data_IF_888333749859
#
_entry.id   IF_888333749859
#
_cell.length_a   1.000
_cell.length_b   1.000
_cell.length_c   1.000
_cell.angle_alpha   90.00
_cell.angle_beta   90.00
_cell.angle_gamma   90.00
#
_symmetry.space_group_name_H-M   'P 1'
#
loop_
_entity.id
_entity.type
_entity.pdbx_description
1 polymer ?
#
# COMPACT_ATOMS: atom_id res chain seq x y z
N UNK A 1 -3.00 -63.15 12.39
CA UNK A 1 -3.72 -62.97 10.97
C UNK A 1 -4.32 -61.61 11.42
N UNK A 2 -3.75 -60.41 10.98
CA UNK A 2 -4.51 -59.08 11.53
C UNK A 2 -4.03 -57.71 10.60
N UNK A 3 -4.12 -57.15 9.89
CA UNK A 3 -4.34 -56.56 8.67
C UNK A 3 -4.10 -54.77 9.67
N UNK A 4 -2.69 -54.75 9.11
CA UNK A 4 -2.63 -53.13 9.76
C UNK A 4 -2.81 -52.46 7.91
N UNK A 5 -3.89 -51.93 7.85
CA UNK A 5 -4.14 -50.39 6.92
C UNK A 5 -2.90 -49.70 7.00
N UNK A 6 -2.46 -49.28 6.60
CA UNK A 6 -1.46 -47.90 6.40
C UNK A 6 -2.38 -47.00 6.10
N UNK A 7 -2.70 -45.77 7.19
CA UNK A 7 -3.39 -44.56 6.48
C UNK A 7 -2.57 -43.68 6.38
N UNK A 8 -2.61 -43.38 4.93
CA UNK A 8 -1.97 -42.15 4.30
C UNK A 8 -1.52 -41.25 5.30
N UNK A 9 -0.63 -40.48 5.38
CA UNK A 9 -0.46 -38.92 6.11
C UNK A 9 -1.09 -37.63 5.27
N UNK A 10 -2.21 -37.40 5.81
CA UNK A 10 -2.84 -36.13 5.14
C UNK A 10 -1.41 -35.11 4.47
N UNK A 11 -1.60 -34.51 3.51
CA UNK A 11 -0.99 -33.34 2.96
C UNK A 11 -1.41 -32.82 3.24
N UNK A 12 -0.39 -31.73 3.60
CA UNK A 12 -0.40 -30.37 3.95
C UNK A 12 -1.51 -29.37 3.23
N UNK A 13 -1.99 -28.44 4.34
CA UNK A 13 -3.09 -27.82 3.55
C UNK A 13 -2.43 -27.24 2.22
N UNK A 14 -2.99 -26.89 1.48
CA UNK A 14 -2.70 -26.69 0.10
C UNK A 14 -2.88 -25.00 0.56
N UNK A 15 -1.94 -24.03 0.53
CA UNK A 15 -1.78 -22.63 -0.25
C UNK A 15 -2.24 -22.81 -1.48
N UNK A 16 -3.68 -22.10 -1.28
CA UNK A 16 -4.49 -22.08 -2.33
C UNK A 16 -3.65 -21.14 -2.80
N UNK A 17 -3.55 -21.31 -4.33
CA UNK A 17 -3.17 -20.84 -5.37
C UNK A 17 -3.91 -19.38 -6.14
N UNK A 18 -3.55 -18.86 -5.28
CA UNK A 18 -4.10 -17.15 -5.37
C UNK A 18 -3.38 -16.62 -6.45
N UNK A 19 -2.70 -16.84 -7.23
CA UNK A 19 -2.06 -15.87 -8.56
C UNK A 19 -2.76 -16.64 -10.17
N UNK A 20 -4.03 -16.80 -9.90
CA UNK A 20 -4.50 -17.34 -10.77
C UNK A 20 -5.77 -16.89 -11.23
N UNK A 21 -6.73 -15.63 -9.96
CA UNK A 21 -7.61 -15.28 -9.58
C UNK A 21 -7.82 -13.82 -10.72
N UNK A 22 -8.45 -13.59 -11.43
CA UNK A 22 -8.54 -12.25 -12.00
C UNK A 22 -8.70 -11.23 -11.12
N UNK A 23 -7.70 -9.84 -11.39
CA UNK A 23 -7.71 -9.06 -10.76
C UNK A 23 -9.02 -7.81 -10.28
N UNK A 24 -9.99 -7.80 -11.16
CA UNK A 24 -11.42 -7.62 -10.88
C UNK A 24 -12.18 -8.64 -9.88
N UNK A 25 -11.62 -9.78 -9.97
CA UNK A 25 -12.74 -10.73 -9.18
C UNK A 25 -12.05 -10.70 -7.77
N UNK A 26 -10.92 -10.50 -7.49
CA UNK A 26 -10.41 -10.37 -6.30
C UNK A 26 -10.96 -8.85 -5.77
N UNK A 27 -11.11 -7.93 -6.33
CA UNK A 27 -11.23 -6.48 -5.93
C UNK A 27 -13.10 -6.76 -5.56
N UNK A 28 -14.05 -7.17 -6.12
CA UNK A 28 -14.96 -7.23 -5.99
C UNK A 28 -15.27 -8.59 -4.29
N UNK A 29 -14.43 -9.34 -4.40
CA UNK A 29 -14.49 -9.72 -3.15
C UNK A 29 -14.34 -8.73 -2.12
N UNK A 30 -13.56 -8.18 -2.39
CA UNK A 30 -12.38 -7.40 -1.38
C UNK A 30 -14.05 -6.25 -1.18
N UNK A 31 -14.92 -5.69 -2.24
CA UNK A 31 -15.41 -4.86 -1.93
C UNK A 31 -16.93 -5.17 -1.10
N UNK A 32 -17.58 -6.39 -1.46
CA UNK A 32 -17.52 -7.31 -0.64
C UNK A 32 -17.84 -7.99 0.76
N UNK A 33 -16.86 -8.42 0.93
CA UNK A 33 -15.82 -8.25 2.58
C UNK A 33 -15.69 -6.90 3.17
N UNK A 34 -15.42 -5.90 2.84
CA UNK A 34 -15.17 -4.49 3.19
C UNK A 34 -16.65 -4.01 3.97
N UNK A 35 -17.62 -4.24 3.10
CA UNK A 35 -19.02 -3.88 3.47
C UNK A 35 -19.76 -4.70 4.28
N UNK A 36 -19.55 -5.82 4.54
CA UNK A 36 -19.73 -6.70 5.88
C UNK A 36 -19.01 -6.15 7.26
N UNK A 37 -17.76 -5.46 6.87
CA UNK A 37 -17.12 -5.49 8.52
C UNK A 37 -17.57 -3.98 8.53
N UNK A 38 -17.55 -3.15 7.80
CA UNK A 38 -17.35 -1.31 7.69
C UNK A 38 -18.96 -1.17 7.60
N UNK A 39 -19.85 -1.89 7.02
CA UNK A 39 -21.25 -1.24 7.25
C UNK A 39 -22.04 -0.90 8.66
N UNK A 40 -21.63 -2.02 9.42
CA UNK A 40 -22.03 -1.74 10.80
C UNK A 40 -21.26 -0.77 11.80
N UNK A 41 -20.10 -0.19 11.24
CA UNK A 41 -19.45 0.78 11.74
C UNK A 41 -20.33 2.12 11.56
N UNK A 42 -20.40 2.58 10.17
CA UNK A 42 -21.25 3.66 9.91
C UNK A 42 -22.66 3.81 9.89
N UNK A 43 -23.47 2.49 9.36
CA UNK A 43 -24.23 2.52 9.29
C UNK A 43 -25.03 0.86 10.77
N UNK A 44 -25.42 1.88 11.35
CA UNK A 44 -25.89 0.40 12.60
C UNK A 44 -27.06 0.03 12.10
N UNK A 45 -27.59 -0.92 11.56
CA UNK A 45 -29.16 -1.32 11.46
C UNK A 45 -29.92 -2.08 12.74
N UNK A 46 -28.93 -2.06 13.77
CA UNK A 46 -30.25 -2.05 14.79
C UNK A 46 -28.92 -1.77 16.06
N UNK A 47 -29.92 -1.13 16.97
CA UNK A 47 -29.23 -0.48 18.38
C UNK A 47 -28.36 -1.60 19.15
N UNK A 48 -27.07 -2.10 18.63
CA UNK A 48 -26.29 -3.11 19.43
C UNK A 48 -25.11 -2.04 19.34
N UNK A 49 -25.92 -1.67 21.07
CA UNK A 49 -24.77 -1.01 21.88
C UNK A 49 -23.83 0.00 21.03
N UNK A 50 -24.71 0.72 20.12
CA UNK A 50 -23.44 2.00 19.35
C UNK A 50 -24.45 3.07 20.07
N UNK A 51 -24.14 4.01 20.94
CA UNK A 51 -25.10 5.46 21.32
C UNK A 51 -24.96 6.24 19.69
N UNK A 52 -26.44 6.89 19.60
CA UNK A 52 -26.30 7.82 18.04
C UNK A 52 -25.81 8.51 18.31
N UNK A 53 -24.78 9.41 19.68
CA UNK A 53 -23.34 10.54 19.64
C UNK A 53 -22.69 9.42 19.10
N UNK A 54 -21.81 8.54 19.08
CA UNK A 54 -20.99 8.09 18.49
C UNK A 54 -21.27 7.88 17.00
N UNK A 55 -22.26 7.47 16.43
CA UNK A 55 -22.36 6.98 15.39
C UNK A 55 -22.05 9.05 14.52
N UNK A 56 -22.58 9.96 15.02
CA UNK A 56 -22.45 11.40 14.73
C UNK A 56 -21.06 11.23 14.57
N UNK A 57 -19.98 10.98 15.65
CA UNK A 57 -19.18 11.19 16.02
C UNK A 57 -18.06 10.39 14.63
N UNK A 58 -18.73 9.70 14.44
CA UNK A 58 -17.69 8.65 13.38
C UNK A 58 -17.82 9.25 11.80
N UNK A 59 -19.18 10.09 11.30
CA UNK A 59 -19.67 10.41 10.55
C UNK A 59 -18.64 12.15 9.80
N UNK A 60 -18.68 12.38 11.43
CA UNK A 60 -17.73 13.84 11.74
C UNK A 60 -16.44 13.43 11.50
N UNK A 61 -15.69 12.74 12.00
CA UNK A 61 -14.42 12.28 11.59
C UNK A 61 -14.29 11.97 10.31
N UNK A 62 -15.49 11.21 9.51
CA UNK A 62 -15.20 11.12 8.25
C UNK A 62 -15.42 12.32 7.28
N UNK A 63 -15.96 13.08 7.77
CA UNK A 63 -15.94 14.37 6.81
C UNK A 63 -14.80 15.29 6.96
N UNK A 64 -14.13 14.96 8.20
CA UNK A 64 -13.18 16.03 8.27
C UNK A 64 -12.04 15.62 8.13
N UNK A 65 -11.63 14.33 7.56
CA UNK A 65 -10.88 13.31 6.59
C UNK A 65 -10.85 14.09 5.11
N UNK A 66 -12.37 13.64 5.06
CA UNK A 66 -12.61 14.49 3.42
C UNK A 66 -12.01 15.84 3.17
N UNK A 67 -12.34 16.52 4.19
CA UNK A 67 -11.78 18.15 4.00
C UNK A 67 -10.99 17.76 4.62
N UNK A 68 -10.10 17.44 4.70
CA UNK A 68 -8.47 17.14 5.08
C UNK A 68 -7.67 17.12 3.64
N UNK A 69 -8.14 16.04 3.20
CA UNK A 69 -7.94 15.88 1.66
C UNK A 69 -8.28 16.44 0.58
N UNK A 70 -9.18 17.14 0.61
CA UNK A 70 -9.18 18.59 -0.37
C UNK A 70 -8.44 19.56 0.17
N UNK A 71 -8.07 19.97 1.21
CA UNK A 71 -7.51 21.29 1.46
C UNK A 71 -5.69 20.53 1.37
N UNK A 72 -5.43 19.29 1.44
CA UNK A 72 -4.11 18.67 0.75
C UNK A 72 -4.08 19.37 -0.29
N UNK A 73 -5.03 18.45 -1.48
CA UNK A 73 -5.12 18.52 -3.20
C UNK A 73 -4.98 19.60 -3.45
N UNK A 74 -5.71 20.94 -2.41
CA UNK A 74 -5.74 22.62 -2.88
C UNK A 74 -4.51 22.91 -2.40
N UNK A 75 -3.60 23.00 -1.23
CA UNK A 75 -2.45 23.72 -1.03
C UNK A 75 -1.37 22.54 -2.41
N UNK A 76 -1.41 21.67 -2.80
CA UNK A 76 -0.57 21.07 -3.56
C UNK A 76 -1.09 21.52 -5.30
N UNK A 77 -2.17 21.48 -5.12
CA UNK A 77 -2.37 22.52 -6.41
C UNK A 77 -2.38 23.98 -6.61
N UNK A 78 -2.25 24.63 -5.51
CA UNK A 78 -2.06 25.95 -5.07
C UNK A 78 0.02 26.25 -4.91
N UNK A 79 0.50 25.45 -4.53
CA UNK A 79 1.98 25.23 -4.63
C UNK A 79 2.77 24.87 -6.09
N UNK A 80 1.84 24.47 -6.61
CA UNK A 80 2.15 24.39 -8.42
C UNK A 80 1.60 25.78 -8.98
N UNK A 81 1.35 26.73 -9.04
CA UNK A 81 1.19 27.90 -9.25
C UNK A 81 1.75 28.73 -8.98
N UNK A 82 1.81 28.60 -7.39
CA UNK A 82 3.25 29.43 -6.84
C UNK A 82 4.49 28.90 -7.10
N UNK A 83 4.81 27.93 -7.07
CA UNK A 83 6.14 27.86 -8.00
C UNK A 83 6.47 28.49 -9.49
N UNK A 84 5.32 28.40 -9.91
CA UNK A 84 5.35 29.43 -11.59
C UNK A 84 5.41 30.56 -10.88
N UNK A 85 5.00 31.04 -10.24
CA UNK A 85 4.65 32.43 -10.30
C UNK A 85 6.11 33.15 -9.28
N UNK A 86 7.04 31.96 -8.79
CA UNK A 86 8.16 32.52 -8.22
C UNK A 86 9.22 32.60 -9.15
N UNK A 87 9.06 31.53 -10.01
CA UNK A 87 10.05 31.15 -11.54
C UNK A 87 10.13 32.36 -12.14
N UNK A 88 8.76 33.14 -12.68
CA UNK A 88 8.57 33.88 -13.24
C UNK A 88 9.33 35.35 -12.77
N UNK A 89 8.88 35.91 -10.96
CA UNK A 89 9.78 36.57 -11.03
C UNK A 89 11.09 36.80 -10.96
N UNK A 90 11.59 35.81 -10.78
CA UNK A 90 12.94 35.29 -11.52
C UNK A 90 14.06 35.59 -12.51
N UNK A 91 13.25 34.98 -13.42
CA UNK A 91 13.59 34.97 -14.62
C UNK A 91 13.41 36.12 -15.15
N UNK A 92 12.32 36.62 -15.36
CA UNK A 92 11.26 38.14 -15.78
C UNK A 92 11.78 39.50 -15.31
N UNK A 93 11.08 39.43 -14.05
CA UNK A 93 11.40 41.07 -13.34
C UNK A 93 12.83 41.23 -12.65
N UNK A 94 13.40 40.12 -12.05
CA UNK A 94 15.01 40.16 -11.64
C UNK A 94 15.10 41.10 -10.52
N UNK A 95 13.64 41.73 -9.55
CA UNK A 95 13.36 42.66 -8.60
C UNK A 95 14.09 41.54 -7.20
N UNK A 96 14.99 41.93 -6.45
CA UNK A 96 15.17 41.40 -5.46
C UNK A 96 14.32 41.76 -4.17
N UNK A 97 13.69 43.03 -4.41
CA UNK A 97 12.82 42.84 -3.23
C UNK A 97 11.59 42.23 -3.65
N UNK A 98 10.92 41.85 -4.68
CA UNK A 98 9.97 41.24 -4.79
C UNK A 98 10.33 39.37 -4.55
N UNK A 99 11.67 39.08 -4.71
CA UNK A 99 11.80 37.81 -4.29
C UNK A 99 12.09 37.68 -3.34
N UNK A 100 12.57 38.49 -2.18
CA UNK A 100 12.87 37.94 -0.76
C UNK A 100 11.01 38.48 0.05
N UNK A 101 10.20 38.74 -0.31
CA UNK A 101 8.88 38.87 0.10
C UNK A 101 8.57 37.42 -0.36
N UNK A 102 8.55 37.30 -1.90
CA UNK A 102 8.26 35.79 -2.32
C UNK A 102 9.07 34.41 -1.98
N UNK A 103 9.99 35.10 -1.17
CA UNK A 103 10.92 33.68 -0.06
C UNK A 103 10.12 33.40 1.00
N UNK A 104 9.35 34.90 1.92
CA UNK A 104 8.92 34.71 3.22
C UNK A 104 7.19 33.98 2.82
N UNK A 105 7.20 34.36 1.96
CA UNK A 105 5.48 33.75 1.77
C UNK A 105 5.43 32.05 1.33
N UNK A 106 6.80 31.75 0.81
CA UNK A 106 6.92 30.71 0.25
C UNK A 106 7.37 29.69 1.59
N UNK A 107 8.18 30.09 2.60
CA UNK A 107 7.85 29.45 3.83
C UNK A 107 7.54 29.34 4.67
N UNK A 108 6.67 30.44 4.78
CA UNK A 108 5.39 30.42 5.20
C UNK A 108 4.23 29.09 4.65
N UNK A 109 3.91 29.04 3.44
CA UNK A 109 3.58 28.23 2.57
C UNK A 109 3.93 26.53 3.08
N UNK A 110 5.27 26.11 2.96
CA UNK A 110 6.10 25.01 3.73
C UNK A 110 5.59 24.74 4.63
N UNK A 111 5.45 25.76 6.46
CA UNK A 111 5.03 25.35 7.54
C UNK A 111 3.56 25.32 6.88
N UNK A 112 2.67 25.45 6.17
CA UNK A 112 1.36 25.31 6.62
C UNK A 112 0.97 23.97 5.90
N UNK A 113 1.56 23.66 4.22
CA UNK A 113 1.22 22.60 4.05
C UNK A 113 1.73 21.06 5.01
N UNK A 114 3.33 21.14 5.53
CA UNK A 114 3.39 20.28 7.09
C UNK A 114 2.38 20.23 7.61
N UNK A 115 1.76 21.17 8.42
CA UNK A 115 0.98 21.12 9.39
C UNK A 115 -0.28 20.67 9.07
N UNK A 116 -0.66 20.85 7.47
CA UNK A 116 -1.48 20.04 7.23
C UNK A 116 -1.56 18.83 7.19
N UNK A 117 -0.50 18.77 5.91
CA UNK A 117 -0.31 16.77 6.05
C UNK A 117 0.05 16.30 7.45
N UNK A 118 0.54 16.75 8.84
CA UNK A 118 0.72 16.41 9.80
C UNK A 118 -0.78 15.87 10.47
N UNK A 119 -1.67 16.76 10.60
CA UNK A 119 -2.76 16.97 11.17
C UNK A 119 -3.91 16.05 10.24
N UNK A 120 -3.38 15.63 8.83
CA UNK A 120 -4.25 14.84 7.96
C UNK A 120 -4.15 13.64 8.51
N UNK A 121 -2.78 12.82 8.34
CA UNK A 121 -2.46 11.80 9.19
C UNK A 121 -2.73 11.52 10.45
N UNK A 122 -2.73 12.62 11.24
CA UNK A 122 -3.20 12.03 13.05
C UNK A 122 -4.64 11.89 12.35
N UNK A 123 -5.55 12.11 11.89
CA UNK A 123 -6.91 12.12 11.79
C UNK A 123 -7.49 10.67 11.64
N UNK A 124 -6.50 10.45 10.18
CA UNK A 124 -6.58 8.95 10.02
C UNK A 124 -6.33 7.96 10.61
N UNK A 125 -5.38 8.03 11.60
CA UNK A 125 -5.08 7.12 12.18
C UNK A 125 -6.02 7.22 13.72
N UNK A 126 -6.53 8.31 14.11
CA UNK A 126 -7.57 8.42 15.14
C UNK A 126 -8.16 7.67 15.12
N UNK A 127 -9.11 7.67 13.12
CA UNK A 127 -10.15 7.20 12.56
C UNK A 127 -10.34 5.71 12.78
N UNK A 128 -8.59 5.12 11.84
CA UNK A 128 -8.40 3.65 12.10
C UNK A 128 -8.55 3.29 13.67
N UNK A 129 -8.10 3.91 13.96
CA UNK A 129 -8.05 3.48 15.94
C UNK A 129 -9.41 3.06 16.63
N UNK A 130 -10.48 4.63 16.10
CA UNK A 130 -11.52 4.54 16.98
C UNK A 130 -12.39 3.02 16.48
N UNK A 131 -12.24 2.86 15.38
CA UNK A 131 -12.70 1.54 14.56
C UNK A 131 -12.38 0.46 14.81
N UNK A 132 -11.08 0.47 15.10
CA UNK A 132 -10.68 -1.00 16.03
C UNK A 132 -10.89 -1.40 17.05
N UNK A 133 -11.15 -0.23 17.70
CA UNK A 133 -11.60 -0.12 19.25
C UNK A 133 -13.20 -1.29 19.36
N UNK A 134 -13.91 -0.37 18.25
CA UNK A 134 -15.50 -0.70 18.36
C UNK A 134 -15.33 -2.06 17.65
N UNK A 135 -14.83 -2.35 16.74
CA UNK A 135 -14.98 -3.46 16.21
C UNK A 135 -14.20 -4.60 17.35
N UNK A 136 -12.99 -4.55 17.52
CA UNK A 136 -12.64 -5.37 18.76
C UNK A 136 -13.36 -5.77 19.95
N UNK A 137 -14.53 -4.72 20.02
CA UNK A 137 -15.37 -5.51 21.54
C UNK A 137 -16.66 -5.84 21.34
N UNK A 138 -17.19 -5.63 19.55
CA UNK A 138 -18.57 -5.85 19.13
C UNK A 138 -18.52 -7.51 18.44
N UNK A 139 -16.29 -7.57 18.09
CA UNK A 139 -16.00 -9.33 17.90
C UNK A 139 -15.74 -10.01 19.08
N UNK A 140 -15.40 -9.73 20.27
CA UNK A 140 -15.36 -10.13 21.76
C UNK A 140 -16.44 -10.63 21.95
N UNK A 141 -17.74 -9.10 22.19
CA UNK A 141 -18.68 -9.49 22.43
C UNK A 141 -19.22 -10.62 21.84
N UNK A 142 -19.57 -11.12 20.27
CA UNK A 142 -20.04 -12.23 19.31
C UNK A 142 -19.23 -13.52 20.25
N UNK A 143 -18.17 -13.23 20.11
CA UNK A 143 -17.60 -14.40 20.78
C UNK A 143 -17.52 -15.46 22.13
N UNK A 144 -17.94 -14.48 22.97
CA UNK A 144 -17.91 -14.85 24.28
C UNK A 144 -19.83 -15.13 24.29
N UNK A 145 -20.80 -14.61 23.47
CA UNK A 145 -22.09 -14.69 23.65
C UNK A 145 -22.41 -16.07 23.06
N UNK A 146 -23.49 -16.34 23.83
CA UNK A 146 -24.33 -18.16 23.55
C UNK A 146 -23.08 -19.20 23.39
N UNK A 147 -22.45 -18.93 24.13
CA UNK A 147 -21.30 -20.23 24.17
C UNK A 147 -20.23 -20.14 22.76
N UNK A 148 -19.85 -19.35 22.02
CA UNK A 148 -19.69 -19.49 20.32
C UNK A 148 -18.23 -19.82 21.12
N UNK A 149 -17.55 -19.16 21.45
CA UNK A 149 -16.45 -19.76 21.79
C UNK A 149 -15.81 -21.31 22.07
N UNK A 150 -16.79 -22.02 22.49
CA UNK A 150 -16.79 -23.46 22.57
C UNK A 150 -17.75 -24.14 21.75
N UNK A 151 -18.61 -23.46 20.99
CA UNK A 151 -18.86 -24.74 20.16
C UNK A 151 -18.07 -24.29 18.71
N UNK A 152 -17.35 -23.14 18.78
CA UNK A 152 -16.22 -22.93 17.64
C UNK A 152 -14.82 -24.10 18.18
N UNK A 153 -14.96 -24.14 19.01
CA UNK A 153 -13.82 -25.07 19.27
C UNK A 153 -13.96 -26.94 18.90
N UNK A 154 -15.18 -27.05 19.58
CA UNK A 154 -15.77 -28.18 19.19
C UNK A 154 -16.08 -28.94 17.61
N UNK A 155 -16.35 -27.44 16.83
CA UNK A 155 -16.44 -28.18 15.23
C UNK A 155 -15.65 -27.76 14.64
N UNK A 156 -14.24 -26.98 15.19
CA UNK A 156 -13.00 -27.24 14.29
C UNK A 156 -13.10 -26.08 13.12
N UNK A 157 -14.33 -25.46 13.32
CA UNK A 157 -14.72 -24.70 11.90
C UNK A 157 -13.84 -23.65 11.62
N UNK A 158 -12.90 -23.05 12.70
CA UNK A 158 -11.82 -22.15 12.69
C UNK A 158 -10.78 -22.29 13.83
N UNK A 159 -9.96 -22.11 12.89
CA UNK A 159 -8.30 -22.52 13.35
C UNK A 159 -7.96 -21.20 14.22
N UNK A 160 -7.21 -21.30 15.34
CA UNK A 160 -6.80 -20.12 16.56
C UNK A 160 -7.76 -19.27 16.62
N UNK A 161 -8.69 -19.74 16.96
CA UNK A 161 -9.67 -17.71 17.12
C UNK A 161 -9.26 -16.65 18.22
N UNK A 162 -8.61 -16.98 19.12
CA UNK A 162 -7.61 -16.43 19.27
C UNK A 162 -6.46 -15.43 19.03
N UNK A 163 -5.86 -16.34 18.26
CA UNK A 163 -4.47 -15.10 17.29
C UNK A 163 -5.58 -14.18 16.26
N UNK A 164 -6.29 -14.61 15.54
CA UNK A 164 -7.48 -14.00 14.87
C UNK A 164 -8.09 -13.12 15.58
N UNK A 165 -8.22 -13.26 16.73
CA UNK A 165 -8.81 -11.89 17.69
C UNK A 165 -8.09 -10.62 17.79
N UNK A 166 -6.66 -11.68 18.50
CA UNK A 166 -5.80 -10.39 19.20
C UNK A 166 -4.64 -9.82 17.70
N UNK A 167 -4.61 -10.98 16.48
CA UNK A 167 -3.45 -10.25 15.56
C UNK A 167 -4.26 -9.74 14.20
N UNK A 168 -5.33 -10.06 13.79
CA UNK A 168 -6.06 -9.96 12.62
C UNK A 168 -7.04 -8.67 12.80
N UNK A 169 -7.65 -8.11 13.18
CA UNK A 169 -8.58 -6.73 13.35
C UNK A 169 -7.95 -6.04 13.55
N UNK A 170 -6.69 -5.15 13.72
CA UNK A 170 -6.34 -4.17 13.65
C UNK A 170 -5.42 -3.74 12.07
N UNK A 171 -4.69 -5.03 11.85
CA UNK A 171 -4.57 -5.01 10.39
C UNK A 171 -6.02 -4.12 9.42
N UNK A 172 -7.17 -5.44 9.70
CA UNK A 172 -7.80 -4.95 8.68
C UNK A 172 -8.69 -3.74 8.71
N UNK A 173 -8.97 -3.26 10.17
CA UNK A 173 -9.47 -1.64 9.98
C UNK A 173 -8.12 -0.60 9.05
N UNK A 174 -7.19 -0.98 9.65
CA UNK A 174 -5.61 -0.20 9.48
C UNK A 174 -5.55 -0.28 7.71
N UNK A 175 -5.56 -1.14 7.70
CA UNK A 175 -5.50 -1.34 6.07
C UNK A 175 -6.86 -0.76 5.36
N UNK A 176 -7.73 -1.44 5.56
CA UNK A 176 -9.16 -0.95 5.16
C UNK A 176 -8.83 0.58 4.93
N UNK A 177 -9.06 1.19 5.93
CA UNK A 177 -8.94 2.47 6.13
C UNK A 177 -8.17 3.33 5.15
N UNK A 178 -6.47 3.15 5.29
CA UNK A 178 -5.27 3.35 4.06
C UNK A 178 -6.37 3.12 2.83
N UNK A 179 -6.26 2.10 2.59
CA UNK A 179 -7.12 1.98 1.34
C UNK A 179 -7.64 2.82 0.61
N UNK A 180 -9.02 3.25 1.23
CA UNK A 180 -10.29 4.17 0.73
C UNK A 180 -9.68 5.22 0.49
N UNK A 181 -8.73 5.77 1.86
CA UNK A 181 -8.55 7.09 1.97
C UNK A 181 -7.44 7.55 0.94
N UNK A 182 -6.36 6.72 0.53
CA UNK A 182 -5.59 6.84 -0.48
C UNK A 182 -5.96 6.49 -1.95
N UNK A 183 -7.45 6.34 -1.90
CA UNK A 183 -7.87 5.63 -3.06
C UNK A 183 -8.71 7.35 -3.76
N UNK A 184 -9.11 7.74 -2.53
CA UNK A 184 -10.16 9.12 -2.81
C UNK A 184 -9.20 10.23 -2.81
N UNK A 185 -8.02 10.30 -2.03
CA UNK A 185 -6.60 11.09 -2.03
C UNK A 185 -6.33 11.16 -3.33
N UNK A 186 -5.63 10.00 -3.97
CA UNK A 186 -4.83 9.56 -5.47
C UNK A 186 -5.93 10.19 -6.52
N UNK A 187 -6.96 9.83 -6.43
CA UNK A 187 -7.94 10.19 -7.18
C UNK A 187 -8.28 11.87 -7.68
N UNK A 188 -8.22 12.37 -6.58
CA UNK A 188 -8.37 13.53 -6.45
C UNK A 188 -7.09 14.47 -7.10
N UNK A 189 -6.08 13.82 -6.29
CA UNK A 189 -4.89 14.46 -6.92
C UNK A 189 -4.26 14.02 -8.50
N UNK A 190 -5.11 13.40 -8.92
CA UNK A 190 -4.46 12.66 -10.31
C UNK A 190 -5.71 13.47 -11.49
N UNK A 191 -6.90 13.75 -10.89
CA UNK A 191 -8.20 14.74 -11.63
C UNK A 191 -7.62 16.01 -11.73
N UNK A 192 -6.90 16.43 -10.56
CA UNK A 192 -6.55 18.27 -10.21
C UNK A 192 -5.38 18.29 -10.79
N UNK A 193 -4.52 17.41 -11.46
CA UNK A 193 -3.24 17.38 -12.08
C UNK A 193 -3.32 17.28 -13.02
N UNK A 194 -4.05 16.91 -13.70
CA UNK A 194 -4.63 16.25 -15.27
C UNK A 194 -5.36 17.50 -15.57
N UNK A 195 -6.14 18.08 -14.94
CA UNK A 195 -6.56 19.56 -15.50
C UNK A 195 -5.75 20.46 -15.47
N UNK A 196 -4.84 21.03 -14.39
CA UNK A 196 -3.99 21.41 -14.73
C UNK A 196 -2.97 21.84 -16.24
N UNK A 197 -2.27 20.53 -15.92
CA UNK A 197 -1.77 20.05 -17.05
C UNK A 197 -2.71 20.09 -18.92
N UNK A 198 -3.33 19.52 -18.67
CA UNK A 198 -4.72 20.24 -19.91
C UNK A 198 -4.43 21.99 -20.08
N UNK A 199 -4.81 22.44 -19.40
CA UNK A 199 -4.67 23.82 -19.25
C UNK A 199 -3.07 24.49 -19.78
N UNK A 200 -2.49 24.07 -19.46
CA UNK A 200 -1.03 24.26 -20.17
C UNK A 200 -0.87 23.53 -21.36
N UNK A 201 -0.61 22.63 -21.57
CA UNK A 201 -1.13 21.65 -23.15
C UNK A 201 -1.76 20.31 -23.20
N UNK A 202 -2.38 20.51 -23.80
CA UNK A 202 -3.34 19.10 -24.40
C UNK A 202 -2.50 18.24 -24.97
N UNK A 203 -1.69 18.47 -25.25
CA UNK A 203 -0.72 17.21 -26.25
C UNK A 203 0.28 16.56 -24.91
N UNK A 204 0.98 17.65 -24.24
CA UNK A 204 1.65 17.06 -22.83
C UNK A 204 0.42 16.07 -21.97
N UNK A 205 -0.62 16.80 -21.30
CA UNK A 205 -1.49 16.03 -21.38
C UNK A 205 -1.33 14.18 -21.36
N UNK A 206 -1.88 14.43 -22.62
CA UNK A 206 -2.11 13.04 -23.83
C UNK A 206 -0.85 12.57 -23.61
N UNK A 207 0.15 12.69 -23.99
CA UNK A 207 1.58 11.95 -23.77
C UNK A 207 2.11 11.53 -22.01
N UNK A 208 1.87 12.52 -21.16
CA UNK A 208 1.88 12.02 -20.19
C UNK A 208 1.13 11.02 -19.64
N UNK A 209 -0.17 10.99 -19.85
CA UNK A 209 -1.31 9.89 -19.43
C UNK A 209 -0.85 8.62 -20.08
N UNK A 210 -0.52 8.78 -21.94
CA UNK A 210 -0.12 7.25 -22.01
C UNK A 210 1.43 6.56 -21.91
N UNK A 211 2.25 7.75 -21.50
CA UNK A 211 3.66 7.66 -20.68
C UNK A 211 3.44 6.47 -19.12
N UNK A 212 2.44 7.09 -18.57
CA UNK A 212 2.10 7.23 -17.14
C UNK A 212 1.57 5.28 -17.03
N UNK A 213 0.59 5.64 -17.65
CA UNK A 213 -0.03 4.12 -17.83
C UNK A 213 0.88 2.63 -18.09
N UNK A 214 2.03 2.89 -19.41
CA UNK A 214 2.63 2.11 -19.87
C UNK A 214 3.65 1.82 -18.79
N UNK A 215 4.32 2.51 -17.87
CA UNK A 215 5.63 2.57 -16.81
C UNK A 215 5.25 2.03 -15.94
N UNK A 216 3.61 2.65 -15.45
CA UNK A 216 3.15 1.61 -14.05
C UNK A 216 2.46 0.53 -14.77
N UNK A 217 2.01 -0.11 -15.98
CA UNK A 217 2.09 -1.46 -15.75
C UNK A 217 3.52 -2.61 -16.38
N UNK A 218 4.44 -1.83 -17.29
CA UNK A 218 5.79 -2.61 -16.41
C UNK A 218 6.36 -2.41 -15.13
N UNK A 219 5.64 -1.67 -14.46
CA UNK A 219 6.25 -1.42 -12.67
C UNK A 219 5.56 -2.52 -12.14
N UNK A 220 4.07 -2.84 -12.28
CA UNK A 220 3.36 -4.17 -11.92
C UNK A 220 3.93 -5.13 -12.26
N UNK A 221 4.25 -5.22 -13.45
CA UNK A 221 5.15 -6.96 -13.84
C UNK A 221 6.31 -7.01 -13.07
N UNK A 222 6.73 -5.80 -13.06
CA UNK A 222 8.46 -6.29 -12.20
C UNK A 222 8.24 -6.25 -10.88
N UNK A 223 7.43 -5.87 -10.07
CA UNK A 223 6.55 -5.89 -8.86
C UNK A 223 6.12 -7.44 -8.58
N UNK A 224 5.20 -8.00 -9.41
CA UNK A 224 4.52 -9.38 -9.28
C UNK A 224 5.65 -10.75 -9.20
N UNK A 225 6.75 -10.48 -9.88
CA UNK A 225 7.64 -11.11 -10.47
C UNK A 225 8.95 -10.98 -9.32
N UNK A 226 9.22 -10.18 -8.39
CA UNK A 226 9.76 -9.59 -7.26
C UNK A 226 9.28 -10.21 -6.20
N UNK A 227 8.44 -10.21 -6.15
CA UNK A 227 6.83 -10.42 -4.74
C UNK A 227 7.43 -12.36 -5.24
N UNK A 228 7.45 -12.77 -6.33
CA UNK A 228 7.19 -14.64 -6.57
C UNK A 228 8.60 -14.69 -6.29
N UNK A 229 9.58 -13.76 -6.21
CA UNK A 229 11.09 -14.43 -5.70
C UNK A 229 11.38 -14.68 -4.27
N UNK A 230 10.57 -13.07 -3.78
CA UNK A 230 10.85 -13.01 -2.35
C UNK A 230 10.02 -14.15 -1.52
N UNK A 231 9.12 -14.87 -2.15
CA UNK A 231 8.13 -15.59 -1.24
C UNK A 231 9.21 -17.06 -1.83
N UNK A 232 9.69 -17.27 -2.64
CA UNK A 232 10.05 -18.25 -3.07
C UNK A 232 11.65 -17.90 -1.97
N UNK A 233 12.13 -17.04 -1.59
CA UNK A 233 13.44 -17.02 -0.53
C UNK A 233 12.77 -16.69 1.06
N UNK A 234 11.79 -16.45 1.05
CA UNK A 234 10.75 -16.97 2.57
C UNK A 234 10.74 -18.69 2.80
N UNK A 235 10.22 -19.39 1.94
CA UNK A 235 10.43 -20.79 1.90
C UNK A 235 11.22 -21.62 2.15
N UNK A 236 12.63 -20.90 1.06
CA UNK A 236 13.85 -21.41 1.42
C UNK A 236 14.65 -21.52 3.02
N UNK A 237 14.31 -20.24 3.51
CA UNK A 237 14.39 -20.01 4.89
C UNK A 237 13.63 -20.43 5.62
N UNK A 238 12.61 -20.79 5.68
CA UNK A 238 11.21 -21.60 6.48
C UNK A 238 12.19 -23.34 6.19
N UNK A 239 12.65 -23.87 5.39
CA UNK A 239 13.13 -24.84 5.36
C UNK A 239 14.57 -25.05 5.83
N UNK A 240 15.53 -23.92 5.83
CA UNK A 240 16.52 -24.06 6.47
C UNK A 240 16.12 -24.09 8.02
N UNK A 241 15.35 -23.15 8.86
CA UNK A 241 14.99 -22.90 10.16
C UNK A 241 14.63 -23.89 10.34
N UNK A 242 13.77 -25.13 9.72
CA UNK A 242 12.94 -26.62 9.37
C UNK A 242 13.97 -27.52 10.08
N UNK A 243 15.49 -27.51 9.79
CA UNK A 243 16.38 -28.14 9.38
C UNK A 243 16.88 -27.97 10.57
N UNK A 244 17.78 -27.00 11.41
CA UNK A 244 17.68 -26.49 12.41
C UNK A 244 16.78 -26.69 13.63
N UNK A 245 15.78 -26.78 13.71
CA UNK A 245 14.99 -27.03 14.72
C UNK A 245 15.00 -29.00 14.43
N UNK A 246 14.67 -30.13 13.14
CA UNK A 246 14.68 -30.92 13.61
C UNK A 246 16.27 -31.42 14.57
N UNK A 247 17.38 -30.74 14.15
CA UNK A 247 18.40 -31.09 14.61
C UNK A 247 18.49 -30.97 16.43
N UNK A 248 17.90 -30.06 16.42
CA UNK A 248 17.60 -29.46 18.37
C UNK A 248 16.32 -30.11 18.77
N UNK A 249 15.17 -31.08 18.29
CA UNK A 249 14.35 -31.97 18.30
C UNK A 249 14.63 -33.16 18.82
N UNK A 250 16.05 -33.48 17.73
CA UNK A 250 16.32 -34.96 17.56
C UNK A 250 17.92 -35.35 18.32
N UNK A 251 18.24 -34.15 18.92
CA UNK A 251 19.73 -34.04 19.72
C UNK A 251 20.11 -35.55 19.70
N UNK A 252 19.35 -36.31 20.71
CA UNK A 252 19.87 -37.02 21.73
C UNK A 252 20.16 -38.06 20.49
N UNK A 253 19.19 -38.78 19.40
CA UNK A 253 19.09 -39.62 18.52
C UNK A 253 20.55 -39.42 17.96
N UNK A 254 20.78 -38.26 17.49
CA UNK A 254 21.73 -37.95 16.65
C UNK A 254 23.11 -38.01 17.53
N UNK A 255 23.01 -37.66 18.49
CA UNK A 255 24.57 -37.87 19.40
C UNK A 255 24.52 -39.67 19.79
N UNK A 256 22.95 -40.04 19.54
CA UNK A 256 23.79 -41.80 19.69
C UNK A 256 24.41 -41.98 18.69
N UNK A 257 23.80 -41.91 17.65
CA UNK A 257 24.38 -42.41 15.86
C UNK A 257 25.09 -41.89 15.54
N UNK A 258 26.14 -40.69 15.76
CA UNK A 258 27.26 -40.08 15.56
C UNK A 258 26.73 -39.59 14.19
N UNK A 259 25.69 -38.49 14.04
CA UNK A 259 25.17 -38.18 12.70
C UNK A 259 25.29 -36.98 12.03
N UNK A 260 26.36 -36.40 12.80
CA UNK A 260 26.42 -34.97 13.00
C UNK A 260 27.08 -34.38 11.45
N UNK A 261 27.70 -35.13 10.99
CA UNK A 261 27.94 -35.13 9.86
C UNK A 261 27.11 -34.94 8.56
N UNK A 262 26.16 -36.11 9.05
CA UNK A 262 24.91 -36.12 8.09
C UNK A 262 23.86 -34.97 8.11
N UNK A 263 23.55 -34.70 9.22
CA UNK A 263 22.85 -33.30 9.89
C UNK A 263 23.79 -31.93 8.66
N UNK A 264 25.02 -31.77 9.15
CA UNK A 264 25.72 -30.64 8.71
C UNK A 264 25.48 -30.77 7.14
N UNK A 265 25.86 -31.62 6.20
CA UNK A 265 25.37 -31.90 4.99
C UNK A 265 23.95 -31.25 4.62
N UNK A 266 23.29 -31.78 5.07
CA UNK A 266 21.61 -31.23 4.58
C UNK A 266 21.12 -30.19 5.42
N UNK A 267 21.78 -29.39 6.31
CA UNK A 267 21.56 -28.33 6.48
C UNK A 267 22.47 -27.03 5.40
N UNK A 268 23.59 -27.68 5.37
CA UNK A 268 24.74 -26.58 4.16
C UNK A 268 24.11 -27.12 3.03
N UNK A 269 23.32 -27.50 2.49
CA UNK A 269 22.47 -27.75 1.40
C UNK A 269 21.57 -27.29 1.44
N UNK A 270 20.87 -26.91 2.56
CA UNK A 270 19.39 -26.19 2.52
C UNK A 270 19.97 -24.54 2.90
N UNK A 271 21.10 -24.39 3.31
CA UNK A 271 21.87 -23.00 3.44
C UNK A 271 22.18 -22.14 1.88
N UNK A 272 22.72 -23.19 1.05
CA UNK A 272 22.92 -22.72 -0.36
C UNK A 272 21.63 -22.74 -1.15
N UNK A 273 20.71 -23.14 -0.79
CA UNK A 273 19.89 -23.19 -1.85
C UNK A 273 18.73 -21.61 -1.00
N UNK A 274 19.13 -21.01 0.07
CA UNK A 274 18.96 -19.82 0.62
C UNK A 274 19.82 -18.95 0.42
N UNK A 275 20.80 -19.35 0.30
CA UNK A 275 22.16 -18.17 -0.42
C UNK A 275 21.45 -18.01 -1.85
N UNK A 276 21.44 -18.73 -2.97
CA UNK A 276 20.73 -18.64 -4.30
C UNK A 276 20.02 -18.17 -4.73
N UNK A 277 18.53 -18.32 -3.61
CA UNK A 277 16.94 -17.35 -3.39
C UNK A 277 17.80 -15.93 -3.47
N UNK A 278 18.45 -15.86 -2.19
CA UNK A 278 18.76 -14.69 -1.88
C UNK A 278 20.07 -14.02 -2.74
N UNK A 279 20.53 -14.23 -3.87
CA UNK A 279 21.00 -13.55 -4.73
C UNK A 279 20.23 -13.17 -5.76
N UNK A 280 19.04 -14.52 -6.67
CA UNK A 280 18.35 -13.56 -7.29
C UNK A 280 17.52 -12.52 -6.92
N UNK A 281 17.04 -12.87 -5.48
CA UNK A 281 16.00 -11.47 -5.20
C UNK A 281 16.72 -10.47 -5.00
N UNK A 282 18.32 -10.14 -4.81
CA UNK A 282 19.18 -8.98 -4.71
C UNK A 282 19.46 -8.77 -6.40
N UNK A 283 19.22 -9.46 -7.26
CA UNK A 283 19.48 -8.96 -8.48
C UNK A 283 18.09 -8.46 -8.93
N UNK A 284 16.90 -8.92 -9.09
CA UNK A 284 15.56 -8.73 -9.34
C UNK A 284 15.60 -6.95 -8.32
N UNK A 285 15.89 -7.10 -7.25
CA UNK A 285 15.93 -5.61 -6.49
C UNK A 285 16.36 -5.04 -7.13
N UNK A 286 17.48 -4.98 -7.84
CA UNK A 286 18.55 -4.06 -7.96
C UNK A 286 17.90 -3.73 -9.79
N UNK A 287 17.67 -4.55 -10.73
CA UNK A 287 16.54 -4.45 -11.82
C UNK A 287 15.15 -3.28 -11.37
N UNK A 288 14.71 -3.53 -10.35
CA UNK A 288 13.03 -3.27 -10.47
C UNK A 288 13.89 -1.58 -9.26
N UNK A 289 14.96 -1.14 -8.77
CA UNK A 289 15.50 -0.15 -8.34
C UNK A 289 15.54 0.40 -9.50
N UNK A 290 16.41 0.29 -10.54
CA UNK A 290 17.02 1.05 -11.43
C UNK A 290 16.02 1.25 -11.97
N UNK A 291 14.74 0.39 -12.98
CA UNK A 291 13.70 0.49 -13.44
C UNK A 291 13.02 1.61 -12.77
N UNK A 292 12.99 1.82 -11.39
CA UNK A 292 11.38 2.94 -11.02
C UNK A 292 11.99 4.30 -10.86
N UNK A 293 13.41 4.18 -10.59
CA UNK A 293 14.60 5.32 -10.24
C UNK A 293 14.40 5.78 -11.97
N UNK A 294 14.64 5.45 -12.79
CA UNK A 294 14.68 5.51 -14.14
C UNK A 294 13.50 6.39 -14.84
N UNK A 295 12.55 5.57 -14.46
CA UNK A 295 11.08 6.03 -14.40
C UNK A 295 10.15 7.62 -14.01
N UNK A 296 11.24 7.53 -12.89
CA UNK A 296 10.80 8.60 -12.11
C UNK A 296 11.24 9.99 -12.72
N UNK A 297 12.93 9.65 -12.55
CA UNK A 297 13.93 10.63 -13.30
C UNK A 297 13.20 11.41 -15.00
N UNK A 298 13.15 10.28 -15.55
CA UNK A 298 12.50 10.43 -16.77
C UNK A 298 11.00 11.25 -17.15
N UNK A 299 10.69 11.29 -16.02
CA UNK A 299 8.94 12.26 -16.27
C UNK A 299 9.55 13.25 -16.01
N UNK A 300 10.64 13.91 -15.09
CA UNK A 300 10.76 15.33 -15.20
C UNK A 300 11.19 15.55 -16.44
N UNK A 301 12.47 14.98 -17.47
CA UNK A 301 13.29 14.99 -18.60
C UNK A 301 11.82 15.05 -19.33
N UNK A 302 11.46 14.20 -19.68
CA UNK A 302 9.72 13.80 -20.77
C UNK A 302 9.29 15.34 -20.77
N UNK A 303 8.95 16.02 -20.09
CA UNK A 303 7.93 16.76 -19.66
C UNK A 303 8.85 18.48 -20.07
N UNK A 304 10.00 18.44 -20.00
CA UNK A 304 11.26 19.18 -20.06
C UNK A 304 11.24 19.25 -21.75
N UNK A 305 11.40 18.42 -22.54
CA UNK A 305 11.43 17.59 -23.60
C UNK A 305 10.90 18.16 -24.59
N UNK A 306 9.00 17.76 -24.12
CA UNK A 306 8.06 18.61 -25.10
C UNK A 306 7.66 19.86 -24.91
N UNK A 307 8.08 20.17 -23.74
CA UNK A 307 7.83 21.84 -23.27
C UNK A 307 8.77 22.52 -23.83
N UNK A 308 10.20 22.59 -24.05
CA UNK A 308 11.65 23.49 -24.39
C UNK A 308 11.25 23.81 -26.07
N UNK A 309 10.71 23.32 -26.19
CA UNK A 309 10.45 23.87 -28.17
C UNK A 309 9.72 24.94 -28.34
N UNK A 310 8.33 25.13 -27.34
CA UNK A 310 7.09 25.91 -26.94
C UNK A 310 7.89 26.99 -26.68
N UNK A 311 8.69 26.35 -25.83
CA UNK A 311 8.97 27.67 -25.08
C UNK A 311 10.25 28.65 -25.65
N UNK A 312 11.02 27.95 -26.61
CA UNK A 312 11.73 28.64 -27.72
C UNK A 312 10.83 29.02 -28.91
N UNK A 313 9.82 29.29 -28.89
CA UNK A 313 9.23 29.63 -29.80
C UNK A 313 7.90 31.17 -29.14
N UNK A 314 8.44 31.16 -27.94
CA UNK A 314 7.59 31.91 -27.19
C UNK A 314 5.65 31.98 -26.99
N UNK A 315 5.61 30.26 -26.67
CA UNK A 315 4.35 29.86 -26.86
C UNK A 315 4.12 29.66 -25.35
N UNK A 316 5.25 29.48 -24.44
CA UNK A 316 4.63 29.51 -23.23
C UNK A 316 5.77 30.18 -22.04
N UNK A 317 5.99 30.31 -20.97
CA UNK A 317 7.04 30.56 -20.43
C UNK A 317 7.79 29.77 -19.44
N UNK A 318 8.63 29.90 -18.81
CA UNK A 318 9.35 29.17 -18.15
C UNK A 318 9.02 28.41 -16.87
N UNK A 319 8.18 29.36 -16.42
CA UNK A 319 7.23 29.35 -15.20
C UNK A 319 6.54 27.77 -15.49
N UNK A 320 5.47 28.03 -16.72
CA UNK A 320 4.87 26.75 -17.06
C UNK A 320 5.63 25.52 -17.64
N UNK A 321 6.87 25.36 -17.84
CA UNK A 321 7.71 24.11 -17.86
C UNK A 321 8.06 23.62 -16.70
N UNK A 322 8.36 24.90 -15.59
CA UNK A 322 8.85 24.09 -14.14
C UNK A 322 7.17 23.55 -13.67
N UNK A 323 6.06 24.34 -13.60
CA UNK A 323 4.67 23.89 -12.96
C UNK A 323 4.23 22.67 -13.87
N UNK A 324 4.10 22.17 -15.05
CA UNK A 324 3.85 21.35 -15.77
C UNK A 324 4.91 20.09 -15.41
N UNK A 325 6.27 20.35 -15.26
CA UNK A 325 6.90 19.30 -14.93
C UNK A 325 6.61 18.59 -13.39
N UNK A 326 6.22 19.34 -11.94
CA UNK A 326 5.61 18.90 -10.76
C UNK A 326 4.35 18.75 -11.77
N UNK A 327 3.44 18.78 -11.99
CA UNK A 327 2.36 18.30 -12.48
C UNK A 327 2.13 16.79 -12.54
N UNK A 328 2.91 16.56 -13.67
CA UNK A 328 3.67 15.48 -14.10
C UNK A 328 3.86 14.37 -13.04
N UNK A 329 5.19 14.81 -12.15
CA UNK A 329 5.70 14.09 -10.97
C UNK A 329 4.66 13.72 -10.16
N UNK A 330 3.98 14.55 -9.69
CA UNK A 330 2.73 14.60 -8.65
C UNK A 330 1.64 13.62 -9.42
N UNK A 331 1.24 13.70 -10.50
CA UNK A 331 0.06 12.64 -11.52
C UNK A 331 0.53 11.00 -11.45
N UNK A 332 2.02 11.35 -11.97
CA UNK A 332 2.78 9.70 -11.90
C UNK A 332 2.83 8.88 -10.39
N UNK A 333 3.23 9.90 -9.79
CA UNK A 333 3.19 9.65 -8.08
C UNK A 333 1.77 8.70 -7.64
N UNK A 334 0.65 9.89 -7.92
CA UNK A 334 -0.69 9.49 -7.53
C UNK A 334 -0.92 8.32 -8.53
N UNK A 335 -1.34 7.81 -9.31
CA UNK A 335 -1.34 6.72 -9.85
C UNK A 335 -0.39 5.70 -9.19
N UNK A 336 1.03 5.99 -9.88
CA UNK A 336 1.83 4.70 -9.17
C UNK A 336 1.15 3.85 -7.62
N UNK A 337 1.05 5.22 -6.67
CA UNK A 337 0.86 4.99 -5.34
C UNK A 337 -1.05 4.03 -5.06
N UNK A 338 -1.78 4.48 -6.05
CA UNK A 338 -3.14 3.77 -6.26
C UNK A 338 -3.07 2.45 -6.55
N UNK A 339 -2.16 2.03 -8.16
CA UNK A 339 -1.87 0.53 -8.27
C UNK A 339 -1.41 -0.51 -6.88
N UNK A 340 -0.40 0.38 -6.32
CA UNK A 340 0.80 -0.62 -4.83
C UNK A 340 -0.84 -0.89 -3.85
N UNK A 341 -1.38 0.25 -3.81
CA UNK A 341 -3.16 -0.12 -2.45
C UNK A 341 -3.87 -1.10 -2.82
N UNK A 342 -3.89 -0.70 -4.51
CA UNK A 342 -5.01 -2.05 -5.35
C UNK A 342 -3.75 -3.28 -5.01
N UNK A 343 -2.81 -3.53 -5.13
CA UNK A 343 -2.17 -5.22 -5.31
C UNK A 343 -1.84 -5.59 -3.42
N UNK A 344 -2.27 -4.35 -2.78
CA UNK A 344 -2.32 -4.79 -1.54
C UNK A 344 -3.89 -5.06 -1.11
N UNK A 345 -4.75 -4.96 -1.78
CA UNK A 345 -6.60 -5.52 -1.31
C UNK A 345 -6.53 -6.67 -0.89
N UNK A 346 -6.05 -7.37 -1.76
CA UNK A 346 -5.78 -8.88 -1.99
C UNK A 346 -5.78 -9.60 -0.54
N UNK A 347 -4.88 -8.71 0.27
CA UNK A 347 -3.97 -9.07 1.57
C UNK A 347 -5.41 -9.15 2.59
N UNK A 348 -5.81 -7.59 2.61
CA UNK A 348 -6.71 -7.14 2.98
C UNK A 348 -8.37 -8.31 3.46
N UNK A 349 -8.65 -8.88 1.85
CA UNK A 349 -9.08 -9.89 1.74
C UNK A 349 -9.26 -11.13 2.44
N UNK A 350 -7.86 -11.74 2.29
CA UNK A 350 -7.58 -12.53 3.29
C UNK A 350 -7.34 -12.89 4.62
N UNK A 351 -7.59 -11.51 5.58
CA UNK A 351 -7.58 -11.38 6.53
C UNK A 351 -9.06 -11.33 7.11
N UNK A 352 -10.33 -11.65 5.86
CA UNK A 352 -11.65 -10.90 6.36
C UNK A 352 -12.25 -12.23 6.30
N UNK A 353 -11.86 -12.71 5.59
CA UNK A 353 -12.22 -14.41 5.01
C UNK A 353 -11.47 -15.50 6.22
#
# INVERSE_FOLDING_TARGET
MSQYTTKKATENPVVSDQSSKNPFSLFGQFWESLKIVAQPYWYPTELNGRAFGDVIISWGMSALILLSILATVGVEAFSSYWNRYVLDIIIEDRDLSKYLNTLWLSSLLIILTTGLFAFSQFIRRKVALDWYKWLTKQTVKKYLNDRAYYNIDFTSALKNPDQRLSQEIEPITTMTMRFLITFVEKGLQMITFAIILWTISRQIAVYLIIYTIAGNLIAIYLTQELNKINQSELNNKADYNYALTHVRNHAESIAFFQGEEQEEKIIEGRFQRVIQSSENLINWERFNNLFNRGYQSAISVFSMFILTPMFIKNEIDYGEISQASLCCFLFSNALGQLITEWGTSGKVSSYIE
#
